data_IF_983527469464
#
_entry.id   IF_983527469464
#
_cell.length_a   1.000
_cell.length_b   1.000
_cell.length_c   1.000
_cell.angle_alpha   90.00
_cell.angle_beta   90.00
_cell.angle_gamma   90.00
#
_symmetry.space_group_name_H-M   'P 1'
#
loop_
_entity.id
_entity.type
_entity.pdbx_description
1 polymer ?
#
# COMPACT_ATOMS: atom_id res chain seq x y z
N UNK A 1 -29.85 40.70 15.69
CA UNK A 1 -29.90 41.75 16.62
C UNK A 1 -30.90 42.77 15.84
N UNK A 2 -31.90 42.90 16.71
CA UNK A 2 -33.20 43.68 16.37
C UNK A 2 -33.69 44.87 17.61
N UNK A 3 -33.31 45.88 17.22
CA UNK A 3 -34.28 46.96 17.73
C UNK A 3 -33.58 47.04 19.50
N UNK A 4 -31.75 46.70 19.53
CA UNK A 4 -31.17 46.34 20.75
C UNK A 4 -31.66 45.34 21.11
N UNK A 5 -32.21 44.46 20.91
CA UNK A 5 -32.59 43.38 21.61
C UNK A 5 -31.85 42.31 20.74
N UNK A 6 -31.20 41.03 21.42
CA UNK A 6 -30.00 40.11 20.92
C UNK A 6 -31.13 38.98 20.96
N UNK A 7 -31.71 38.27 19.92
CA UNK A 7 -32.60 37.37 19.62
C UNK A 7 -31.58 35.81 19.18
N UNK A 8 -31.19 34.44 19.69
CA UNK A 8 -30.52 33.51 19.25
C UNK A 8 -31.54 32.62 18.38
N UNK A 9 -31.58 32.92 17.04
CA UNK A 9 -32.57 31.71 16.12
C UNK A 9 -31.98 30.59 15.95
N UNK A 10 -31.04 30.12 15.72
CA UNK A 10 -30.47 28.70 15.70
C UNK A 10 -28.79 28.75 16.62
N UNK A 11 -28.92 27.52 16.90
CA UNK A 11 -27.79 27.10 17.73
C UNK A 11 -27.83 25.31 16.67
N UNK A 12 -26.48 25.34 16.59
CA UNK A 12 -26.35 23.97 16.32
C UNK A 12 -24.78 23.09 16.40
N UNK A 13 -24.05 22.22 16.70
CA UNK A 13 -22.64 21.77 16.94
C UNK A 13 -22.05 22.66 14.99
N UNK A 14 -20.97 23.62 15.26
CA UNK A 14 -20.03 24.02 14.10
C UNK A 14 -18.95 22.83 13.70
N UNK A 15 -19.32 22.65 12.05
CA UNK A 15 -18.54 21.75 11.57
C UNK A 15 -17.53 22.33 11.64
N UNK A 16 -15.95 21.23 11.75
CA UNK A 16 -14.96 21.45 12.49
C UNK A 16 -13.58 20.53 11.27
N UNK A 17 -12.31 21.20 11.26
CA UNK A 17 -11.43 20.25 10.68
C UNK A 17 -11.10 19.08 11.86
N UNK A 18 -10.69 18.14 11.41
CA UNK A 18 -9.80 17.21 12.36
C UNK A 18 -9.02 17.69 13.27
N UNK A 19 -8.06 18.98 13.00
CA UNK A 19 -7.19 19.21 14.00
C UNK A 19 -7.78 20.68 15.00
N UNK A 20 -8.67 21.07 14.43
CA UNK A 20 -9.62 22.17 15.33
C UNK A 20 -10.44 21.20 16.13
N UNK A 21 -10.93 19.87 15.82
CA UNK A 21 -11.61 19.14 16.88
C UNK A 21 -11.01 18.88 18.10
N UNK A 22 -9.53 17.73 17.62
CA UNK A 22 -9.04 17.53 18.74
C UNK A 22 -8.68 18.21 19.57
N UNK A 23 -8.68 20.12 18.95
CA UNK A 23 -8.06 21.13 19.95
C UNK A 23 -8.58 21.37 20.75
N UNK A 24 -10.16 21.63 20.46
CA UNK A 24 -11.25 22.00 21.13
C UNK A 24 -11.50 20.94 22.50
N UNK A 25 -10.83 19.19 22.15
CA UNK A 25 -11.58 18.45 22.57
C UNK A 25 -10.49 18.53 23.82
N UNK A 26 -9.42 18.47 23.52
CA UNK A 26 -8.05 18.91 24.73
C UNK A 26 -8.60 20.15 25.65
N UNK A 27 -8.43 21.07 24.93
CA UNK A 27 -8.70 23.08 25.18
C UNK A 27 -10.21 22.90 26.70
N UNK A 28 -11.26 22.29 26.55
CA UNK A 28 -12.40 22.04 27.10
C UNK A 28 -12.22 20.58 28.29
N UNK A 29 -11.36 20.08 28.14
CA UNK A 29 -10.55 19.41 29.21
C UNK A 29 -9.95 19.76 30.23
N UNK A 30 -9.08 20.77 29.73
CA UNK A 30 -8.14 21.77 30.57
C UNK A 30 -9.23 22.84 31.52
N UNK A 31 -10.58 23.38 30.67
CA UNK A 31 -10.90 24.23 30.81
C UNK A 31 -12.16 23.48 32.11
N UNK A 32 -12.11 22.34 32.60
CA UNK A 32 -12.76 21.70 33.49
C UNK A 32 -14.53 21.35 33.00
N UNK A 33 -14.52 21.43 31.45
CA UNK A 33 -16.05 21.66 30.97
C UNK A 33 -16.35 20.52 30.89
N UNK A 34 -15.15 19.17 30.06
CA UNK A 34 -15.96 17.88 30.06
C UNK A 34 -14.88 17.22 30.63
N UNK A 35 -14.97 16.03 30.83
CA UNK A 35 -14.09 14.53 31.32
C UNK A 35 -13.09 14.29 30.20
N UNK A 36 -11.78 13.72 30.76
CA UNK A 36 -11.08 12.75 29.56
C UNK A 36 -11.75 12.03 28.79
N UNK A 37 -12.89 11.09 29.08
CA UNK A 37 -13.77 10.09 28.56
C UNK A 37 -14.51 10.59 27.85
N UNK A 38 -14.73 11.50 27.93
CA UNK A 38 -15.91 12.47 27.00
C UNK A 38 -15.12 13.01 25.60
N UNK A 39 -13.97 14.16 26.16
CA UNK A 39 -13.01 14.51 24.85
C UNK A 39 -12.29 13.38 24.12
N UNK A 40 -12.40 12.19 24.48
CA UNK A 40 -11.90 10.88 23.36
C UNK A 40 -13.15 10.60 22.76
N UNK A 41 -14.39 10.63 23.62
CA UNK A 41 -15.17 9.88 22.72
C UNK A 41 -16.24 10.96 21.41
N UNK A 42 -15.52 12.13 21.65
CA UNK A 42 -16.05 13.18 20.65
C UNK A 42 -15.35 13.10 19.48
N UNK A 43 -14.04 12.92 19.72
CA UNK A 43 -12.93 12.58 18.33
C UNK A 43 -12.92 11.63 17.89
N UNK A 44 -13.85 11.47 16.30
CA UNK A 44 -13.91 10.10 15.89
C UNK A 44 -12.48 9.14 15.33
N UNK A 45 -12.64 8.25 14.90
CA UNK A 45 -11.16 7.64 14.42
C UNK A 45 -11.36 7.91 12.74
N UNK A 46 -12.01 8.57 12.40
CA UNK A 46 -11.96 9.10 10.86
C UNK A 46 -10.71 10.25 11.10
N UNK A 47 -11.19 11.44 11.99
CA UNK A 47 -10.11 12.53 12.50
C UNK A 47 -8.63 12.37 12.87
N UNK A 48 -8.78 10.94 13.65
CA UNK A 48 -6.86 10.80 13.82
C UNK A 48 -6.55 10.44 12.52
N UNK A 49 -7.46 9.67 11.64
CA UNK A 49 -6.06 9.61 10.12
C UNK A 49 -5.74 10.82 9.37
N UNK A 50 -6.60 11.60 9.55
CA UNK A 50 -6.23 13.36 9.42
C UNK A 50 -4.69 13.32 9.80
N UNK A 51 -4.26 12.85 10.58
CA UNK A 51 -2.50 13.15 11.09
C UNK A 51 -1.88 12.15 10.77
N UNK A 52 -2.62 10.85 10.52
CA UNK A 52 -1.51 9.87 10.22
C UNK A 52 -1.24 9.87 8.29
N UNK A 53 -2.21 10.38 7.28
CA UNK A 53 -1.79 10.50 6.06
C UNK A 53 -1.80 11.91 5.72
N UNK A 54 -1.08 12.27 4.68
CA UNK A 54 -1.54 13.36 3.53
C UNK A 54 -2.67 13.68 3.64
N UNK A 55 -3.34 15.03 3.40
CA UNK A 55 -4.68 15.65 3.19
C UNK A 55 -4.89 16.74 2.50
N UNK A 56 -5.70 16.66 1.20
CA UNK A 56 -5.73 17.73 -0.05
C UNK A 56 -6.23 19.15 1.26
N UNK A 57 -5.65 20.27 0.78
CA UNK A 57 -6.34 20.80 1.17
C UNK A 57 -7.62 21.12 0.92
N UNK A 58 -8.46 21.77 2.37
CA UNK A 58 -9.87 22.05 1.96
C UNK A 58 -10.32 23.19 0.97
N UNK A 59 -9.05 24.50 0.76
CA UNK A 59 -9.78 25.47 -0.14
C UNK A 59 -9.57 25.06 -1.26
N UNK A 60 -8.34 24.38 -1.58
CA UNK A 60 -7.83 23.48 -2.88
C UNK A 60 -8.78 22.68 -3.46
N UNK A 61 -9.31 21.90 -2.52
CA UNK A 61 -10.81 20.61 -3.00
C UNK A 61 -11.76 21.67 -3.37
N UNK A 62 -12.65 22.85 -2.74
CA UNK A 62 -13.97 23.29 -3.54
C UNK A 62 -13.66 23.67 -4.64
N UNK A 63 -12.32 24.47 -5.00
CA UNK A 63 -12.23 24.90 -6.37
C UNK A 63 -12.01 23.82 -7.57
N UNK A 64 -10.97 22.88 -6.72
CA UNK A 64 -11.04 21.61 -7.82
C UNK A 64 -11.70 20.95 -8.93
N UNK A 65 -11.20 20.76 -9.72
CA UNK A 65 -12.31 20.07 -10.86
C UNK A 65 -12.05 18.32 -10.42
N UNK A 66 -12.96 17.99 -10.11
CA UNK A 66 -13.56 16.70 -9.71
C UNK A 66 -13.43 15.81 -11.00
N UNK A 67 -12.80 14.81 -11.51
CA UNK A 67 -12.80 14.03 -12.52
C UNK A 67 -13.36 13.05 -12.71
N UNK A 68 -13.00 11.88 -11.43
CA UNK A 68 -13.59 10.68 -11.25
C UNK A 68 -13.94 9.93 -9.82
N UNK A 69 -14.88 9.01 -9.71
CA UNK A 69 -14.74 8.69 -8.19
C UNK A 69 -14.56 6.81 -8.54
N UNK A 70 -13.78 6.39 -7.71
CA UNK A 70 -13.66 4.69 -6.83
C UNK A 70 -14.06 4.49 -6.14
N UNK A 71 -13.50 3.15 -5.56
CA UNK A 71 -13.42 2.47 -4.41
C UNK A 71 -12.29 3.49 -3.77
N UNK A 72 -12.81 3.52 -2.11
CA UNK A 72 -11.47 4.17 -1.06
C UNK A 72 -11.15 2.94 -0.63
N UNK A 73 -9.52 2.45 -1.11
CA UNK A 73 -9.42 1.33 -0.69
C UNK A 73 -8.30 1.61 0.53
N UNK A 74 -7.71 2.54 0.01
CA UNK A 74 -6.18 2.91 1.36
C UNK A 74 -6.20 4.86 1.06
N UNK A 75 -6.70 5.49 2.26
CA UNK A 75 -6.79 6.39 2.89
C UNK A 75 -5.22 7.30 2.67
N UNK A 76 -5.97 8.92 2.41
CA UNK A 76 -4.99 9.63 2.35
C UNK A 76 -4.58 10.44 1.41
N UNK A 77 -4.19 11.56 0.86
CA UNK A 77 -3.80 12.03 -0.14
C UNK A 77 -2.51 11.94 -1.26
N UNK A 78 -2.73 12.05 -2.62
CA UNK A 78 -1.35 11.80 -3.31
C UNK A 78 -1.77 13.02 -4.44
N UNK A 79 -0.21 13.14 -4.39
CA UNK A 79 -0.38 14.36 -5.96
C UNK A 79 0.61 14.00 -6.75
N UNK A 80 0.24 13.90 -8.07
CA UNK A 80 1.88 13.62 -8.58
C UNK A 80 1.41 13.53 -10.11
N UNK A 81 2.64 13.39 -11.13
CA UNK A 81 2.29 12.83 -12.61
C UNK A 81 1.97 12.00 -12.82
N UNK A 82 1.25 11.90 -13.88
CA UNK A 82 0.06 10.46 -14.02
C UNK A 82 1.70 9.60 -14.87
N UNK A 83 1.42 8.29 -14.61
CA UNK A 83 3.00 6.88 -15.03
C UNK A 83 2.16 5.94 -15.24
N UNK A 84 1.94 5.64 -16.30
CA UNK A 84 1.28 3.73 -17.39
C UNK A 84 1.91 2.67 -16.64
N UNK A 85 3.32 2.52 -16.17
CA UNK A 85 3.19 1.56 -16.43
C UNK A 85 5.02 1.50 -14.94
N UNK A 86 4.47 0.25 -14.79
CA UNK A 86 5.57 0.21 -12.93
C UNK A 86 6.86 0.61 -13.04
N UNK A 87 7.54 0.29 -14.20
CA UNK A 87 9.04 0.78 -14.67
C UNK A 87 9.33 2.43 -14.30
N UNK A 88 8.43 2.75 -15.39
CA UNK A 88 8.27 4.56 -15.16
C UNK A 88 8.38 4.98 -14.35
N UNK A 89 7.14 4.73 -13.07
CA UNK A 89 7.07 4.96 -11.89
C UNK A 89 8.27 4.84 -11.11
N UNK A 90 8.54 3.98 -10.88
CA UNK A 90 10.22 3.57 -10.34
C UNK A 90 11.01 4.85 -10.78
N UNK A 91 11.26 4.70 -12.30
CA UNK A 91 12.37 5.42 -12.72
C UNK A 91 12.19 7.43 -12.27
N UNK A 92 10.65 7.52 -12.76
CA UNK A 92 10.57 9.04 -12.23
C UNK A 92 10.66 8.88 -10.73
N UNK A 93 10.35 8.41 -9.87
CA UNK A 93 9.91 8.54 -8.49
C UNK A 93 11.75 8.73 -8.05
N UNK A 94 12.52 7.62 -8.49
CA UNK A 94 13.79 7.01 -7.80
C UNK A 94 15.06 8.01 -8.18
N UNK A 95 14.70 7.76 -9.85
CA UNK A 95 16.34 8.25 -10.45
C UNK A 95 15.98 10.11 -10.61
N UNK A 96 14.75 10.03 -11.09
CA UNK A 96 14.16 11.66 -11.23
C UNK A 96 13.40 12.74 -10.12
N UNK A 97 13.71 12.20 -9.33
CA UNK A 97 12.83 12.96 -7.86
C UNK A 97 11.75 13.59 -7.64
N UNK A 98 10.75 12.57 -8.99
CA UNK A 98 9.24 13.29 -9.50
C UNK A 98 8.28 12.54 -8.65
N UNK A 99 7.40 13.48 -8.24
CA UNK A 99 6.08 12.81 -7.58
C UNK A 99 5.29 12.10 -8.78
N UNK A 100 4.70 10.79 -8.36
CA UNK A 100 4.08 10.10 -9.56
C UNK A 100 2.95 9.37 -9.24
N UNK A 101 1.98 9.67 -9.59
CA UNK A 101 0.75 8.74 -9.50
C UNK A 101 0.26 7.28 -10.93
N UNK A 102 0.94 6.41 -10.49
CA UNK A 102 0.87 5.50 -10.62
C UNK A 102 -0.72 4.86 -11.42
N UNK A 103 -0.85 4.48 -12.82
CA UNK A 103 -1.95 4.38 -13.18
C UNK A 103 -2.45 3.41 -13.61
N UNK A 104 -3.26 2.24 -13.59
CA UNK A 104 -3.46 0.81 -14.34
C UNK A 104 -4.98 0.36 -14.35
N UNK A 105 -4.72 -0.59 -15.70
CA UNK A 105 -6.33 -1.38 -15.65
C UNK A 105 -6.26 -1.74 -14.49
N UNK A 106 -5.48 -2.72 -14.39
CA UNK A 106 -5.30 -3.81 -12.87
C UNK A 106 -3.58 -3.91 -12.69
N UNK A 107 -3.53 -3.66 -11.41
CA UNK A 107 -1.98 -4.05 -10.72
C UNK A 107 -1.81 -5.68 -10.89
N UNK A 108 -0.43 -6.04 -11.21
CA UNK A 108 0.22 -7.64 -10.64
C UNK A 108 1.19 -7.59 -9.79
N UNK A 109 1.44 -8.57 -9.34
CA UNK A 109 2.74 -8.30 -8.40
C UNK A 109 4.19 -8.33 -9.06
N UNK A 110 3.96 -8.27 -10.67
CA UNK A 110 5.24 -7.52 -11.20
C UNK A 110 5.38 -5.75 -11.02
N UNK A 111 4.17 -5.20 -10.72
CA UNK A 111 3.80 -4.30 -10.48
C UNK A 111 4.85 -3.33 -9.31
N UNK A 112 5.12 -4.44 -8.23
CA UNK A 112 5.18 -4.01 -6.64
C UNK A 112 6.04 -3.15 -6.47
N UNK A 113 7.24 -3.00 -7.62
CA UNK A 113 8.68 -1.80 -7.48
C UNK A 113 7.78 -0.13 -7.96
N UNK A 114 6.70 -0.08 -8.69
CA UNK A 114 6.48 1.04 -8.87
C UNK A 114 5.19 1.42 -8.30
N UNK A 115 4.51 0.46 -7.67
CA UNK A 115 3.63 0.65 -6.51
C UNK A 115 4.37 1.77 -5.22
N UNK A 116 5.05 0.98 -4.94
CA UNK A 116 6.17 1.40 -3.77
C UNK A 116 6.79 2.88 -3.71
N UNK A 117 7.29 3.22 -5.24
CA UNK A 117 8.01 4.44 -5.45
C UNK A 117 6.72 5.22 -5.94
N UNK A 118 5.69 5.10 -6.38
CA UNK A 118 4.93 6.15 -6.78
C UNK A 118 4.05 6.70 -5.37
N UNK A 119 3.37 7.54 -5.24
CA UNK A 119 2.81 8.55 -4.47
C UNK A 119 1.55 8.33 -4.08
N UNK A 120 0.96 7.89 -4.92
CA UNK A 120 -0.62 6.45 -5.11
C UNK A 120 -1.06 6.20 -6.10
N UNK A 121 -1.11 5.08 -6.77
CA UNK A 121 -2.24 4.32 -6.84
C UNK A 121 -3.36 4.56 -7.94
N UNK A 122 -3.89 4.56 -8.78
CA UNK A 122 -4.98 4.54 -9.46
C UNK A 122 -5.49 3.76 -10.31
N UNK A 123 -6.36 2.75 -10.34
CA UNK A 123 -7.11 2.01 -11.33
C UNK A 123 -8.24 1.99 -11.79
N UNK A 124 -8.49 1.42 -12.77
CA UNK A 124 -10.13 1.91 -13.30
C UNK A 124 -10.48 0.49 -13.44
N UNK A 125 -10.13 -0.83 -13.10
CA UNK A 125 -10.71 -1.94 -12.28
C UNK A 125 -9.86 -2.68 -11.32
N UNK A 126 -10.93 -3.84 -10.30
CA UNK A 126 -10.41 -3.73 -9.29
C UNK A 126 -11.54 -3.28 -8.00
N UNK A 127 -12.10 -4.29 -7.50
CA UNK A 127 -12.30 -4.28 -6.00
C UNK A 127 -11.34 -4.09 -4.52
N UNK A 128 -12.34 -3.88 -3.82
CA UNK A 128 -11.41 -3.48 -2.32
C UNK A 128 -10.69 -5.10 -1.82
N UNK A 129 -10.59 -5.71 -2.52
CA UNK A 129 -9.84 -7.11 -2.19
C UNK A 129 -8.92 -7.26 -3.66
N UNK A 130 -8.53 -6.53 -4.29
CA UNK A 130 -7.96 -6.37 -5.74
C UNK A 130 -6.20 -6.49 -5.35
N UNK A 131 -5.85 -6.80 -5.95
CA UNK A 131 -3.86 -6.87 -5.55
C UNK A 131 -3.71 -5.51 -5.20
N UNK A 132 -3.86 -4.44 -6.38
CA UNK A 132 -3.58 -2.73 -6.17
C UNK A 132 -4.39 -2.45 -4.52
N UNK A 133 -5.51 -2.87 -4.16
CA UNK A 133 -6.38 -2.52 -3.11
C UNK A 133 -5.42 -3.30 -1.49
N UNK A 134 -4.63 -4.68 -1.73
CA UNK A 134 -4.20 -5.04 -0.82
C UNK A 134 -2.53 -4.64 -0.50
N UNK A 135 -1.89 -3.81 -1.60
CA UNK A 135 -1.03 -3.53 -1.55
C UNK A 135 -0.83 -2.43 -1.32
N UNK A 136 -1.49 -1.53 -1.47
CA UNK A 136 -2.26 -0.19 -1.34
C UNK A 136 -2.02 0.04 0.60
N UNK A 137 -2.78 -0.91 0.75
CA UNK A 137 -3.20 -0.77 2.34
C UNK A 137 -1.93 -0.96 3.06
N UNK A 138 -1.19 -2.15 2.60
CA UNK A 138 0.09 -2.64 3.46
C UNK A 138 0.98 -1.60 3.21
N UNK A 139 1.23 -1.10 2.56
CA UNK A 139 1.97 -0.12 2.26
C UNK A 139 1.68 1.68 2.75
N UNK A 140 0.50 1.85 3.11
CA UNK A 140 0.03 2.92 3.43
C UNK A 140 -0.16 3.77 2.32
N UNK A 141 0.14 3.18 1.18
CA UNK A 141 0.18 4.11 0.16
C UNK A 141 -1.89 4.77 -0.45
N UNK A 142 -2.03 6.21 -0.26
CA UNK A 142 -3.39 6.35 -0.71
C UNK A 142 -3.22 6.22 -2.05
N UNK A 143 -4.79 4.93 -2.78
CA UNK A 143 -5.31 4.33 -3.52
C UNK A 143 -6.69 4.34 -3.77
N UNK A 144 -7.06 5.00 -5.14
CA UNK A 144 -8.81 4.84 -6.11
C UNK A 144 -8.50 3.64 -6.85
N UNK A 145 -9.47 2.74 -6.35
CA UNK A 145 -8.97 1.83 -7.54
C UNK A 145 -10.87 1.75 -8.06
N UNK A 146 -11.21 0.62 -8.97
CA UNK A 146 -12.28 0.29 -9.67
C UNK A 146 -13.00 1.78 -10.15
N UNK A 147 -12.25 2.69 -10.66
CA UNK A 147 -12.73 3.82 -11.30
C UNK A 147 -13.37 3.65 -12.98
N UNK A 148 -14.15 2.89 -12.96
CA UNK A 148 -15.06 2.54 -14.17
C UNK A 148 -15.53 3.65 -15.05
N UNK A 149 -15.04 4.77 -14.97
CA UNK A 149 -14.83 6.32 -15.84
C UNK A 149 -14.01 6.75 -16.40
N UNK A 150 -12.93 5.53 -16.16
CA UNK A 150 -11.49 5.90 -16.72
C UNK A 150 -11.52 4.33 -18.17
N UNK A 151 -11.04 5.38 -19.30
CA UNK A 151 -10.59 4.42 -20.54
C UNK A 151 -9.01 4.23 -20.55
N UNK A 152 -8.38 3.04 -20.43
CA UNK A 152 -6.97 3.70 -20.65
C UNK A 152 -6.20 2.43 -21.81
N UNK A 153 -5.59 3.37 -22.75
CA UNK A 153 -4.56 3.38 -24.05
C UNK A 153 -3.51 3.22 -23.32
N UNK A 154 -2.79 2.27 -23.04
CA UNK A 154 -1.28 1.72 -22.68
C UNK A 154 -0.23 2.38 -23.55
N UNK A 155 -0.70 1.84 -25.16
CA UNK A 155 0.07 2.16 -26.04
C UNK A 155 -0.16 3.94 -26.40
N UNK A 156 -0.67 4.17 -26.63
CA UNK A 156 -0.93 5.76 -26.70
C UNK A 156 -0.31 6.68 -25.51
N UNK A 157 -0.60 5.63 -24.22
CA UNK A 157 0.14 6.69 -22.90
C UNK A 157 -1.15 7.56 -22.74
N UNK A 158 -2.21 7.35 -22.40
CA UNK A 158 -3.02 8.61 -22.28
C UNK A 158 -4.15 7.57 -21.44
N UNK A 159 -4.93 8.07 -20.59
CA UNK A 159 -5.78 7.84 -20.11
C UNK A 159 -7.21 8.97 -20.45
N UNK A 160 -8.75 8.45 -21.10
CA UNK A 160 -10.37 9.43 -20.87
C UNK A 160 -10.89 9.38 -19.92
N UNK A 161 -11.46 10.19 -19.27
CA UNK A 161 -12.20 10.28 -18.55
C UNK A 161 -13.48 10.89 -18.74
N UNK A 162 -14.75 10.27 -18.48
CA UNK A 162 -15.89 9.97 -19.46
C UNK A 162 -15.96 10.28 -20.65
N UNK A 163 -15.04 9.62 -21.09
CA UNK A 163 -15.07 9.80 -22.83
C UNK A 163 -14.56 11.32 -23.21
N UNK A 164 -14.45 12.63 -22.55
CA UNK A 164 -14.42 13.93 -23.24
C UNK A 164 -12.84 14.44 -23.04
N UNK A 165 -12.56 13.79 -21.08
CA UNK A 165 -11.27 14.52 -20.77
C UNK A 165 -10.29 14.03 -20.93
N UNK A 166 -8.91 14.18 -21.70
CA UNK A 166 -7.67 13.22 -22.12
C UNK A 166 -6.92 13.68 -21.38
N UNK A 167 -6.03 12.78 -20.63
CA UNK A 167 -4.87 12.97 -19.57
C UNK A 167 -3.63 12.21 -20.02
N UNK A 168 -3.12 12.85 -20.14
CA UNK A 168 -1.61 12.35 -21.23
C UNK A 168 -0.54 11.76 -19.90
N UNK A 169 0.16 10.93 -20.57
CA UNK A 169 1.17 10.56 -19.20
C UNK A 169 2.24 12.19 -19.15
N UNK A 170 2.87 12.41 -17.35
CA UNK A 170 3.20 13.49 -17.32
C UNK A 170 2.46 14.33 -16.68
N UNK A 171 0.70 14.44 -17.39
CA UNK A 171 0.22 15.14 -16.69
C UNK A 171 -0.26 15.22 -15.23
N UNK A 172 -0.69 16.06 -14.26
CA UNK A 172 -0.64 16.19 -12.76
C UNK A 172 -1.79 15.63 -12.55
N UNK A 173 -2.30 14.74 -11.53
CA UNK A 173 -3.49 14.35 -10.96
C UNK A 173 -3.38 14.86 -9.19
N UNK A 174 -4.38 14.75 -8.49
CA UNK A 174 -4.48 14.65 -7.28
C UNK A 174 -5.34 13.70 -6.99
N UNK A 175 -5.35 12.78 -5.75
CA UNK A 175 -5.96 11.23 -5.62
C UNK A 175 -6.35 11.77 -4.26
N UNK A 176 -7.73 11.98 -3.49
CA UNK A 176 -8.44 11.48 -2.00
C UNK A 176 -8.44 10.10 -2.56
N UNK A 177 -7.72 9.81 -1.78
CA UNK A 177 -7.72 8.13 -0.95
C UNK A 177 -8.40 7.36 -0.25
N UNK A 178 -8.86 8.83 0.44
CA UNK A 178 -9.86 8.42 1.97
C UNK A 178 -11.61 8.73 1.32
N UNK A 179 -11.77 9.71 0.78
CA UNK A 179 -13.12 10.20 -0.09
C UNK A 179 -13.14 8.45 -1.60
N UNK A 180 -12.03 8.52 -2.39
CA UNK A 180 -12.35 7.78 -3.15
C UNK A 180 -12.33 8.64 -4.52
N UNK A 181 -11.59 10.30 -4.39
CA UNK A 181 -12.03 11.39 -5.38
C UNK A 181 -10.50 11.40 -6.64
N UNK A 182 -11.13 11.43 -7.39
CA UNK A 182 -9.81 11.90 -8.46
C UNK A 182 -10.07 13.44 -9.20
N UNK A 183 -8.99 13.82 -8.66
CA UNK A 183 -8.95 15.43 -9.06
C UNK A 183 -7.88 16.06 -10.19
N UNK A 184 -8.32 16.58 -11.20
CA UNK A 184 -7.50 17.48 -12.09
C UNK A 184 -6.45 17.99 -11.74
N UNK A 185 -5.17 18.34 -12.26
CA UNK A 185 -4.34 19.40 -11.86
C UNK A 185 -3.14 18.95 -10.14
N UNK A 186 -2.60 19.51 -9.87
CA UNK A 186 -1.78 19.53 -8.86
C UNK A 186 -2.21 20.75 -7.86
N UNK A 187 -3.12 19.84 -6.79
CA UNK A 187 -3.48 20.23 -5.33
C UNK A 187 -2.37 20.66 -4.45
N UNK A 188 -2.61 21.12 -3.66
CA UNK A 188 -2.09 21.46 -2.09
C UNK A 188 -2.30 20.30 -0.97
N UNK A 189 -1.26 19.90 -0.72
CA UNK A 189 -1.23 18.74 0.78
C UNK A 189 -0.81 19.60 1.78
N UNK A 190 -1.81 19.16 3.10
CA UNK A 190 -1.44 19.38 4.15
C UNK A 190 -0.98 17.89 4.48
N UNK A 191 0.54 18.35 5.08
CA UNK A 191 1.35 17.59 5.83
C UNK A 191 0.91 16.74 7.26
N UNK A 192 0.67 15.54 7.17
CA UNK A 192 0.49 15.49 8.62
C UNK A 192 1.27 15.59 9.72
N UNK A 193 0.91 16.00 10.84
CA UNK A 193 1.60 15.96 12.03
C UNK A 193 1.44 15.08 13.27
N UNK A 194 1.69 13.34 12.89
CA UNK A 194 1.39 13.11 14.16
C UNK A 194 2.20 13.35 15.64
N UNK A 195 3.31 13.95 15.44
CA UNK A 195 3.75 14.58 16.97
C UNK A 195 2.95 16.34 17.32
N UNK A 196 1.53 15.89 16.98
CA UNK A 196 0.74 17.30 17.24
C UNK A 196 0.77 17.57 18.25
N UNK A 197 0.68 17.96 19.76
CA UNK A 197 0.91 18.27 20.86
C UNK A 197 -0.91 17.40 21.43
N UNK A 198 -1.46 18.19 21.14
CA UNK A 198 -3.05 18.49 21.01
C UNK A 198 -2.96 16.58 21.04
N UNK A 199 -3.12 16.45 19.73
CA UNK A 199 -3.30 14.87 19.55
C UNK A 199 -2.31 13.23 20.26
N UNK A 200 -1.19 14.03 20.24
CA UNK A 200 -0.45 13.47 21.61
C UNK A 200 -0.90 13.01 23.00
N UNK A 201 -1.78 14.57 23.43
CA UNK A 201 -2.53 14.54 24.83
C UNK A 201 -3.82 13.44 24.85
N UNK A 202 -4.66 13.62 23.72
CA UNK A 202 -5.83 12.47 23.77
C UNK A 202 -5.61 11.21 23.43
N UNK A 203 -4.44 11.25 22.72
CA UNK A 203 -3.93 9.44 22.63
C UNK A 203 -3.39 8.87 23.99
N UNK A 204 -2.90 9.66 24.71
CA UNK A 204 -2.19 9.85 26.51
C UNK A 204 -3.71 9.20 26.98
N UNK A 205 -5.04 10.40 27.07
CA UNK A 205 -5.79 9.74 27.48
C UNK A 205 -6.34 8.35 27.50
N UNK A 206 -6.46 8.45 26.08
CA UNK A 206 -6.92 6.90 25.41
C UNK A 206 -6.21 5.69 25.59
N UNK A 207 -5.09 5.87 26.07
CA UNK A 207 -4.18 4.57 26.69
C UNK A 207 -4.68 4.59 28.13
N UNK A 208 -5.06 5.77 28.55
CA UNK A 208 -5.41 5.47 30.23
C UNK A 208 -6.78 4.72 30.52
N UNK A 209 -7.46 5.36 29.37
CA UNK A 209 -8.98 4.86 29.17
C UNK A 209 -9.38 2.77 28.72
N UNK A 210 -7.88 2.60 27.71
CA UNK A 210 -8.46 1.40 27.45
C UNK A 210 -8.04 0.55 28.07
N UNK A 211 -8.95 -0.74 27.68
CA UNK A 211 -8.35 -1.80 28.33
C UNK A 211 -7.75 -2.69 27.29
N UNK A 212 -8.42 -3.03 26.10
CA UNK A 212 -7.12 -3.44 25.17
C UNK A 212 -5.74 -2.90 25.03
N UNK A 213 -4.78 -4.18 24.47
CA UNK A 213 -3.67 -3.61 24.29
C UNK A 213 -3.60 -3.55 22.36
N UNK A 214 -2.61 -2.67 21.87
CA UNK A 214 -2.73 -2.06 21.03
C UNK A 214 -1.39 -2.40 20.58
N UNK A 215 -1.29 -3.88 19.71
CA UNK A 215 -0.19 -4.47 18.97
C UNK A 215 -0.05 -3.88 17.15
N UNK A 216 0.86 -3.99 16.75
CA UNK A 216 1.50 -3.82 15.29
C UNK A 216 1.03 -5.38 14.46
N UNK A 217 0.99 -5.18 13.20
CA UNK A 217 1.38 -6.34 12.41
C UNK A 217 2.52 -5.82 11.47
N UNK A 218 3.84 -6.03 11.65
CA UNK A 218 4.65 -6.02 11.09
C UNK A 218 5.68 -6.82 10.79
N UNK A 219 6.16 -7.01 9.69
CA UNK A 219 6.97 -7.69 9.07
C UNK A 219 8.46 -7.71 8.74
N UNK A 220 8.56 -6.04 8.64
CA UNK A 220 10.30 -5.56 8.70
C UNK A 220 10.29 -5.07 9.78
N UNK A 221 12.10 -4.40 10.19
CA UNK A 221 12.74 -3.66 11.27
C UNK A 221 11.84 -2.34 11.41
N UNK A 222 11.97 -2.08 9.71
CA UNK A 222 11.51 0.19 9.81
C UNK A 222 9.73 -0.01 9.82
N UNK A 223 9.36 -1.21 9.96
CA UNK A 223 7.57 -1.23 9.91
C UNK A 223 7.32 -1.12 11.20
N UNK A 224 7.77 -1.96 11.91
CA UNK A 224 8.36 -1.96 13.67
C UNK A 224 8.77 -1.18 14.11
N UNK A 225 9.83 -0.30 14.13
CA UNK A 225 10.32 1.19 14.07
C UNK A 225 8.89 2.05 14.61
N UNK A 226 8.42 2.15 13.24
CA UNK A 226 7.34 2.99 12.95
C UNK A 226 6.14 2.61 13.84
N UNK A 227 5.77 1.52 13.93
CA UNK A 227 4.62 1.00 14.59
C UNK A 227 4.67 1.18 16.61
N UNK A 228 6.25 1.49 16.73
CA UNK A 228 6.36 1.32 17.66
C UNK A 228 6.84 3.31 18.23
N UNK A 229 7.06 4.08 17.48
CA UNK A 229 7.09 5.38 17.10
C UNK A 229 5.41 5.93 17.30
N UNK A 230 4.64 5.29 16.96
CA UNK A 230 2.95 5.34 17.02
C UNK A 230 1.96 4.96 18.86
N UNK A 231 3.06 4.32 19.06
CA UNK A 231 2.62 3.93 20.84
C UNK A 231 2.15 2.68 20.65
N UNK A 232 2.41 1.65 19.80
CA UNK A 232 2.42 0.02 19.40
C UNK A 232 2.93 -0.56 20.65
N UNK A 233 2.08 -1.57 21.40
CA UNK A 233 2.89 -2.36 22.57
C UNK A 233 3.41 -3.23 22.22
N UNK A 234 3.84 -3.51 21.01
CA UNK A 234 4.37 -5.33 20.61
C UNK A 234 4.15 -5.52 19.20
N UNK A 235 4.47 -6.56 18.62
CA UNK A 235 4.24 -6.84 17.38
C UNK A 235 2.66 -8.28 17.63
N UNK A 236 2.07 -8.01 17.02
CA UNK A 236 0.92 -9.39 16.90
C UNK A 236 1.00 -9.96 16.36
N UNK A 237 1.52 -9.71 14.93
CA UNK A 237 1.67 -10.43 14.11
C UNK A 237 2.86 -10.40 12.81
N UNK A 238 3.81 -11.01 12.73
CA UNK A 238 4.97 -10.75 12.14
C UNK A 238 4.65 -12.40 10.95
N UNK A 239 4.59 -11.90 9.84
CA UNK A 239 4.27 -12.42 8.29
C UNK A 239 5.61 -13.08 7.73
N UNK A 240 6.18 -14.43 8.32
CA UNK A 240 7.48 -14.73 7.42
C UNK A 240 7.61 -15.17 6.02
N UNK A 241 5.93 -15.26 5.69
CA UNK A 241 6.14 -15.54 3.91
C UNK A 241 6.49 -13.85 3.20
N UNK A 242 6.02 -13.30 3.60
CA UNK A 242 6.55 -11.89 3.28
C UNK A 242 8.45 -11.46 3.39
N UNK A 243 9.06 -11.75 4.41
CA UNK A 243 10.14 -12.15 3.96
C UNK A 243 10.76 -12.99 3.19
N UNK A 244 9.63 -13.64 2.41
CA UNK A 244 10.41 -14.99 1.28
C UNK A 244 10.38 -14.22 0.09
N UNK A 245 9.29 -13.51 0.23
CA UNK A 245 8.76 -12.79 -1.20
C UNK A 245 9.89 -11.60 -1.64
N UNK A 246 11.04 -11.23 -1.14
CA UNK A 246 12.08 -10.19 -1.32
C UNK A 246 12.98 -10.92 -3.08
N UNK A 247 13.54 -10.41 -3.92
CA UNK A 247 13.59 -10.76 -5.02
C UNK A 247 14.73 -11.25 -4.90
N UNK A 248 15.99 -11.04 -4.26
CA UNK A 248 17.57 -11.75 -3.26
C UNK A 248 16.74 -13.69 -2.37
N UNK A 249 15.95 -13.47 -2.11
CA UNK A 249 15.57 -14.74 -1.35
C UNK A 249 14.66 -15.95 -2.17
N UNK A 250 13.61 -15.37 -3.19
CA UNK A 250 12.67 -16.21 -3.92
C UNK A 250 13.36 -17.38 -4.34
N UNK A 251 14.85 -17.19 -5.42
CA UNK A 251 15.13 -18.15 -6.25
C UNK A 251 15.62 -19.08 -5.39
N UNK A 252 16.21 -18.92 -4.18
CA UNK A 252 16.59 -19.67 -2.68
C UNK A 252 15.66 -20.65 -2.59
N UNK A 253 14.06 -19.84 -2.24
CA UNK A 253 13.04 -20.35 -1.76
C UNK A 253 12.56 -21.60 -2.94
N UNK A 254 12.80 -21.32 -4.42
CA UNK A 254 12.01 -21.67 -5.44
C UNK A 254 13.06 -23.09 -5.64
N UNK A 255 14.33 -22.88 -5.17
CA UNK A 255 14.90 -23.90 -5.20
C UNK A 255 14.90 -25.25 -3.62
N UNK A 256 13.99 -24.91 -2.98
CA UNK A 256 14.11 -25.59 -1.33
C UNK A 256 13.28 -25.88 -2.33
N UNK A 257 11.59 -25.52 -2.97
CA UNK A 257 10.71 -25.94 -3.14
C UNK A 257 10.92 -27.26 -4.21
N UNK A 258 11.57 -27.06 -5.73
CA UNK A 258 11.73 -27.68 -6.90
C UNK A 258 13.36 -28.86 -6.25
N UNK A 259 13.91 -28.69 -5.04
CA UNK A 259 14.70 -29.63 -4.53
C UNK A 259 14.30 -31.17 -4.82
N UNK A 260 14.63 -32.45 -5.33
CA UNK A 260 14.52 -33.53 -5.02
C UNK A 260 14.67 -34.30 -4.35
N UNK A 261 15.74 -33.82 -3.61
CA UNK A 261 16.57 -34.71 -2.50
C UNK A 261 16.85 -33.77 -1.24
N UNK A 262 16.89 -34.54 -0.28
CA UNK A 262 16.65 -33.78 0.87
C UNK A 262 17.95 -32.92 1.38
N UNK A 263 19.15 -33.12 0.74
CA UNK A 263 20.40 -32.55 0.88
C UNK A 263 19.82 -31.34 0.16
N UNK A 264 19.49 -31.31 -1.27
CA UNK A 264 19.53 -30.29 -1.73
C UNK A 264 18.40 -29.38 -1.27
N UNK A 265 17.54 -29.73 -0.55
CA UNK A 265 16.79 -28.84 0.44
C UNK A 265 17.39 -28.30 1.49
N UNK A 266 18.03 -28.85 2.46
CA UNK A 266 18.38 -28.43 3.36
C UNK A 266 19.50 -27.42 2.92
N UNK A 267 20.39 -27.35 2.08
CA UNK A 267 21.06 -26.24 1.00
C UNK A 267 20.87 -25.42 0.97
N UNK A 268 19.79 -24.99 0.33
CA UNK A 268 18.77 -24.25 0.37
C UNK A 268 18.19 -23.57 1.35
N UNK A 269 17.75 -24.20 2.37
CA UNK A 269 17.73 -24.14 3.70
C UNK A 269 18.42 -23.19 4.76
N UNK A 270 19.63 -24.16 4.92
CA UNK A 270 20.88 -23.22 4.90
C UNK A 270 21.37 -21.68 4.55
N UNK A 271 20.97 -21.69 3.30
CA UNK A 271 21.09 -20.15 2.83
C UNK A 271 20.25 -18.96 3.50
N UNK A 272 19.00 -19.54 3.80
CA UNK A 272 17.57 -18.71 3.79
C UNK A 272 18.32 -18.77 5.54
N UNK A 273 18.70 -19.27 5.97
CA UNK A 273 18.75 -18.96 7.61
C UNK A 273 19.54 -17.65 8.37
N UNK A 274 20.52 -17.45 7.38
CA UNK A 274 21.52 -15.93 8.00
C UNK A 274 20.30 -14.82 7.88
N UNK A 275 20.18 -14.98 6.41
CA UNK A 275 18.90 -13.70 6.02
C UNK A 275 17.83 -13.71 6.71
N UNK A 276 17.04 -15.18 7.27
CA UNK A 276 15.83 -14.52 8.17
C UNK A 276 16.40 -14.04 9.58
N UNK A 277 17.54 -14.66 9.71
CA UNK A 277 17.91 -14.64 11.37
C UNK A 277 18.31 -12.41 11.67
N UNK A 278 18.51 -12.03 10.26
CA UNK A 278 19.22 -10.83 10.15
C UNK A 278 17.87 -10.15 10.29
N UNK A 279 16.76 -10.59 9.87
CA UNK A 279 15.42 -9.72 10.03
C UNK A 279 14.76 -9.99 11.10
N UNK A 280 15.20 -10.99 11.98
CA UNK A 280 14.41 -10.93 13.00
C UNK A 280 15.35 -10.32 13.96
N UNK A 281 16.74 -10.14 14.23
CA UNK A 281 17.70 -9.34 14.28
C UNK A 281 17.84 -8.09 14.74
N UNK A 282 16.71 -7.80 13.63
CA UNK A 282 16.19 -6.17 13.45
C UNK A 282 15.20 -5.99 14.09
N UNK A 283 13.79 -6.86 13.81
CA UNK A 283 13.11 -6.84 14.44
C UNK A 283 12.93 -6.86 15.94
N UNK A 284 13.78 -7.79 16.56
CA UNK A 284 13.44 -7.52 17.83
C UNK A 284 14.60 -6.72 18.37
N UNK A 285 15.50 -5.46 17.61
CA UNK A 285 16.31 -4.32 17.76
C UNK A 285 15.06 -3.44 17.92
N UNK A 286 14.13 -3.31 17.22
CA UNK A 286 13.30 -2.13 16.96
C UNK A 286 12.17 -2.18 18.07
N UNK A 287 11.86 -3.77 18.49
CA UNK A 287 10.93 -3.75 19.61
C UNK A 287 11.41 -3.63 21.46
N UNK A 288 12.76 -3.51 21.43
CA UNK A 288 13.30 -3.76 22.76
C UNK A 288 12.70 -3.69 23.60
N UNK A 289 12.61 -4.57 24.49
CA UNK A 289 11.55 -4.63 25.77
C UNK A 289 10.48 -4.91 25.64
N UNK A 290 9.60 -5.37 24.02
CA UNK A 290 8.39 -5.38 23.72
C UNK A 290 8.03 -6.83 23.36
N UNK A 291 6.66 -7.50 23.23
CA UNK A 291 6.72 -8.99 22.62
C UNK A 291 6.64 -8.78 20.91
N UNK A 292 7.15 -9.45 20.42
CA UNK A 292 6.91 -10.26 18.78
C UNK A 292 6.65 -11.29 18.71
N UNK A 293 5.21 -11.62 17.97
CA UNK A 293 4.80 -12.57 17.39
C UNK A 293 4.81 -13.08 16.21
N UNK A 294 5.57 -14.36 16.10
CA UNK A 294 6.39 -14.58 14.73
C UNK A 294 5.47 -15.56 14.45
N UNK A 295 4.40 -15.58 13.29
CA UNK A 295 4.01 -16.71 12.86
C UNK A 295 5.09 -17.08 11.52
N UNK A 296 4.96 -18.87 11.71
CA UNK A 296 5.50 -19.52 10.81
C UNK A 296 5.34 -19.42 9.40
N UNK A 297 5.76 -19.71 8.67
CA UNK A 297 5.14 -20.19 7.06
C UNK A 297 3.72 -20.28 7.21
N UNK A 298 2.47 -19.66 6.43
CA UNK A 298 1.23 -20.18 6.76
C UNK A 298 0.88 -20.62 4.94
N UNK A 299 1.45 -19.83 3.59
CA UNK A 299 1.15 -20.39 2.46
C UNK A 299 1.60 -21.65 1.80
N UNK A 300 0.80 -22.18 1.05
CA UNK A 300 0.92 -23.20 0.09
C UNK A 300 2.31 -23.14 -0.73
N UNK A 301 2.75 -23.83 -0.56
CA UNK A 301 4.94 -23.39 -1.57
C UNK A 301 4.16 -23.36 -3.01
N UNK A 302 3.28 -24.14 -3.66
CA UNK A 302 2.62 -23.46 -4.81
C UNK A 302 3.07 -22.12 -5.62
N UNK A 303 2.02 -20.70 -3.81
CA UNK A 303 2.20 -19.70 -3.90
C UNK A 303 3.68 -18.95 -4.06
N UNK A 304 4.69 -19.41 -4.25
CA UNK A 304 6.15 -18.95 -4.27
C UNK A 304 6.59 -19.20 -5.43
N UNK A 305 5.99 -20.46 -6.54
CA UNK A 305 6.37 -20.85 -7.97
C UNK A 305 5.63 -19.94 -8.81
N UNK A 306 5.84 -19.47 -10.26
CA UNK A 306 5.03 -18.91 -11.21
C UNK A 306 3.79 -19.26 -11.35
N UNK A 307 2.96 -18.83 -11.81
CA UNK A 307 1.61 -19.01 -11.83
C UNK A 307 1.27 -19.98 -13.01
N UNK A 308 0.27 -21.07 -12.79
CA UNK A 308 0.38 -22.21 -13.63
C UNK A 308 -0.41 -21.68 -14.78
N UNK A 309 -0.87 -20.16 -15.07
CA UNK A 309 -1.33 -19.50 -16.41
C UNK A 309 -0.39 -19.19 -17.10
N UNK A 310 0.68 -18.78 -16.62
CA UNK A 310 2.06 -17.97 -17.08
C UNK A 310 2.91 -19.24 -16.88
N UNK A 311 3.11 -20.23 -16.92
CA UNK A 311 4.20 -21.36 -16.60
C UNK A 311 3.50 -22.45 -18.19
N UNK A 312 2.17 -22.47 -18.48
CA UNK A 312 1.53 -23.37 -19.57
C UNK A 312 1.80 -21.53 -20.61
N UNK A 313 1.38 -20.57 -20.66
CA UNK A 313 1.47 -19.43 -21.93
C UNK A 313 2.67 -19.62 -21.87
N UNK A 314 4.02 -19.38 -21.05
CA UNK A 314 5.74 -19.30 -21.26
C UNK A 314 6.13 -20.60 -22.32
N UNK A 315 5.74 -21.81 -21.59
CA UNK A 315 5.74 -22.53 -22.61
C UNK A 315 5.28 -22.54 -24.30
N UNK A 316 3.89 -22.55 -24.10
CA UNK A 316 3.44 -22.31 -25.82
C UNK A 316 4.35 -21.29 -26.63
N UNK A 317 4.58 -20.36 -25.82
CA UNK A 317 5.26 -19.40 -26.39
C UNK A 317 6.77 -19.71 -26.92
N UNK A 318 7.25 -20.15 -26.14
CA UNK A 318 8.89 -20.81 -26.17
C UNK A 318 8.48 -21.85 -27.35
N UNK A 319 7.68 -22.56 -27.04
CA UNK A 319 7.14 -23.92 -28.64
C UNK A 319 7.16 -23.49 -29.86
N UNK A 320 6.36 -22.33 -30.07
CA UNK A 320 5.93 -21.48 -30.55
C UNK A 320 7.53 -20.94 -31.46
N UNK A 321 8.47 -20.48 -30.77
CA UNK A 321 9.21 -19.66 -30.93
C UNK A 321 10.94 -20.48 -31.23
N UNK A 322 10.40 -21.95 -30.98
CA UNK A 322 11.46 -22.90 -31.00
C UNK A 322 11.30 -23.50 -32.60
N UNK A 323 10.24 -23.10 -33.09
CA UNK A 323 10.20 -23.46 -34.42
C UNK A 323 10.61 -22.52 -35.78
N UNK A 324 11.32 -21.30 -35.62
CA UNK A 324 11.47 -19.73 -35.73
C UNK A 324 13.16 -19.96 -35.92
N UNK A 325 13.64 -20.95 -34.73
CA UNK A 325 15.51 -21.00 -34.90
C UNK A 325 15.59 -21.61 -35.48
N UNK A 326 17.07 -20.55 -36.18
CA UNK A 326 18.02 -21.69 -37.38
C UNK A 326 19.63 -21.80 -37.09
N UNK A 327 19.54 -21.51 -36.05
CA UNK A 327 21.04 -22.39 -35.32
C UNK A 327 20.34 -23.49 -34.24
N UNK A 328 21.79 -24.45 -34.13
CA UNK A 328 21.48 -25.15 -33.09
C UNK A 328 21.80 -25.09 -31.72
N UNK A 329 22.71 -23.79 -31.65
CA UNK A 329 22.57 -23.63 -30.19
C UNK A 329 21.41 -22.45 -29.71
N UNK A 330 20.73 -22.11 -30.37
CA UNK A 330 19.32 -21.54 -30.24
C UNK A 330 18.14 -22.33 -29.72
N UNK A 331 18.25 -23.44 -30.44
CA UNK A 331 17.77 -24.74 -30.54
C UNK A 331 17.75 -25.23 -28.63
N UNK A 332 19.20 -25.34 -28.74
CA UNK A 332 19.41 -26.18 -27.24
C UNK A 332 19.02 -25.73 -26.22
N UNK A 333 19.83 -23.97 -26.15
CA UNK A 333 19.10 -22.65 -25.13
C UNK A 333 17.38 -22.68 -25.12
N UNK A 334 16.82 -23.11 -26.00
CA UNK A 334 15.35 -23.02 -26.13
C UNK A 334 14.54 -24.95 -25.00
N UNK A 335 15.46 -25.39 -25.66
CA UNK A 335 15.12 -26.58 -25.13
C UNK A 335 15.63 -26.68 -23.61
N UNK A 336 16.64 -26.19 -23.31
CA UNK A 336 17.32 -26.29 -21.71
C UNK A 336 15.60 -25.10 -20.99
N UNK A 337 15.45 -24.09 -21.30
CA UNK A 337 14.47 -23.23 -20.51
C UNK A 337 13.12 -23.65 -21.02
N UNK A 338 12.65 -24.67 -21.82
CA UNK A 338 11.46 -25.64 -22.29
C UNK A 338 11.35 -26.38 -20.76
N UNK A 339 12.56 -27.61 -20.89
CA UNK A 339 12.71 -28.27 -19.70
C UNK A 339 12.57 -27.70 -18.29
N UNK A 340 12.93 -26.75 -17.99
CA UNK A 340 13.24 -26.08 -17.08
C UNK A 340 11.66 -25.20 -16.86
N UNK A 341 11.14 -25.04 -17.56
CA UNK A 341 9.57 -24.48 -17.24
C UNK A 341 8.44 -25.84 -17.29
N UNK A 342 8.59 -26.65 -17.70
CA UNK A 342 8.21 -28.10 -17.45
C UNK A 342 8.16 -28.65 -16.03
N UNK A 343 9.46 -28.71 -15.94
CA UNK A 343 9.45 -29.31 -14.52
C UNK A 343 9.25 -28.26 -13.07
N UNK A 344 9.04 -26.72 -13.52
CA UNK A 344 8.11 -26.00 -12.49
C UNK A 344 6.67 -26.26 -12.91
N UNK A 345 6.06 -26.55 -13.89
CA UNK A 345 5.03 -26.93 -13.98
C UNK A 345 4.81 -28.40 -13.49
N UNK A 346 5.02 -29.20 -13.75
CA UNK A 346 4.72 -30.81 -12.88
C UNK A 346 4.53 -30.35 -10.99
N UNK A 347 5.73 -29.45 -10.82
CA UNK A 347 5.69 -29.29 -9.28
C UNK A 347 4.51 -28.60 -9.06
N UNK A 348 4.29 -27.36 -9.91
CA UNK A 348 3.28 -26.77 -9.32
C UNK A 348 1.99 -27.49 -9.01
N UNK A 349 1.83 -28.03 -10.71
CA UNK A 349 0.69 -29.48 -10.54
C UNK A 349 0.36 -30.66 -9.16
N UNK A 350 1.78 -30.89 -8.81
CA UNK A 350 1.88 -31.67 -7.81
C UNK A 350 1.75 -30.72 -5.95
N UNK A 351 1.63 -29.56 -5.82
CA UNK A 351 1.45 -28.92 -5.19
C UNK A 351 0.34 -28.13 -4.47
N UNK A 352 -0.56 -27.97 -5.75
CA UNK A 352 -2.00 -27.30 -5.84
C UNK A 352 -3.05 -28.69 -5.64
#
# INVERSE_FOLDING_TARGET
IDRGQLFLLQTRDGKRTAQAEVRIAVDMVEEGLITKEEAVRRVKPEQVDFFLHPQLDAEAVKTAQKIATGLNVSPGAAVGMVAFDADTAERWAKEEGKDVIMVRPETKPDDVHGMLAAQGILTSKGGRTSHAALVARQFGKPAVVGVSELELDLVARRMTVNEELVIEEGDWISLDGTQGIVYLGKLETVVPDIKNPYLLKLLGWADEIRKLGVWANADYPRDAQRAREYGAEGIGLCRTEHMFFEAERMPIVQRMIMAKHAVDRKEALDQLLPLQRSDFEGLFRAMDGQPVIIRLIDPPLHEFLPSYEELVQDLADLKVRTQHYHTLSEIDAALSEIRIKQDYLERVEALR
#
